data_IF_433886710790
#
_entry.id   IF_433886710790
#
_cell.length_a   1.000
_cell.length_b   1.000
_cell.length_c   1.000
_cell.angle_alpha   90.00
_cell.angle_beta   90.00
_cell.angle_gamma   90.00
#
_symmetry.space_group_name_H-M   'P 1'
#
loop_
_entity.id
_entity.type
_entity.pdbx_description
1 polymer ?
#
# COMPACT_ATOMS: atom_id res chain seq x y z
N UNK A 1 -16.06 21.22 10.15
CA UNK A 1 -17.57 21.32 9.18
C UNK A 1 -18.44 21.56 10.53
N UNK A 2 -18.86 22.70 10.63
CA UNK A 2 -20.33 23.10 11.32
C UNK A 2 -21.74 22.09 11.07
N UNK A 3 -21.53 22.05 9.61
CA UNK A 3 -22.66 21.40 9.34
C UNK A 3 -22.93 19.74 9.86
N UNK A 4 -21.98 19.29 9.91
CA UNK A 4 -21.41 17.94 10.29
C UNK A 4 -21.70 17.76 12.43
N UNK A 5 -22.81 17.57 12.36
CA UNK A 5 -23.13 17.28 13.92
C UNK A 5 -23.62 18.29 14.37
N UNK A 6 -24.66 18.95 13.87
CA UNK A 6 -25.30 20.54 14.70
C UNK A 6 -25.74 19.88 16.11
N UNK A 7 -25.82 20.87 17.16
CA UNK A 7 -24.53 22.10 17.27
C UNK A 7 -23.48 21.81 17.14
N UNK A 8 -22.89 20.61 18.23
CA UNK A 8 -21.67 20.71 18.61
C UNK A 8 -20.85 20.37 17.59
N UNK A 9 -21.09 20.24 16.62
CA UNK A 9 -20.34 20.16 15.10
C UNK A 9 -19.21 19.15 15.01
N UNK A 10 -18.36 18.95 13.94
CA UNK A 10 -16.83 17.75 14.03
C UNK A 10 -16.40 17.74 13.06
N UNK A 11 -14.98 17.87 13.93
CA UNK A 11 -13.77 17.96 12.86
C UNK A 11 -13.35 17.16 12.28
N UNK A 12 -13.16 17.23 10.45
CA UNK A 12 -12.84 16.28 10.06
C UNK A 12 -11.56 15.67 9.81
N UNK A 13 -10.70 16.46 10.86
CA UNK A 13 -9.32 16.30 10.86
C UNK A 13 -9.20 14.79 11.96
N UNK A 14 -10.20 14.58 12.63
CA UNK A 14 -10.74 13.48 13.43
C UNK A 14 -11.51 11.95 12.74
N UNK A 15 -11.81 12.31 11.16
CA UNK A 15 -12.05 12.00 10.68
C UNK A 15 -11.29 10.72 9.43
N UNK A 16 -11.36 9.79 9.04
CA UNK A 16 -10.32 9.17 7.86
C UNK A 16 -10.41 9.98 7.12
N UNK A 17 -9.31 10.87 6.72
CA UNK A 17 -8.90 11.59 5.46
C UNK A 17 -7.80 10.97 5.05
N UNK A 18 -8.28 10.36 3.38
CA UNK A 18 -7.26 10.32 2.67
C UNK A 18 -5.86 10.87 1.96
N UNK A 19 -4.78 11.65 2.63
CA UNK A 19 -4.20 12.70 2.21
C UNK A 19 -3.55 12.47 0.86
N UNK A 20 -3.28 11.33 0.59
CA UNK A 20 -2.08 10.91 -0.22
C UNK A 20 -3.07 10.25 -1.91
N UNK A 21 -4.16 10.06 -1.60
CA UNK A 21 -5.13 10.50 -2.43
C UNK A 21 -5.57 11.60 -2.93
N UNK A 22 -5.69 12.44 -1.91
CA UNK A 22 -6.42 13.55 -2.40
C UNK A 22 -4.64 14.62 -2.91
N UNK A 23 -4.10 14.43 -2.42
CA UNK A 23 -2.78 14.74 -3.34
C UNK A 23 -3.19 14.39 -4.91
N UNK A 24 -2.96 13.31 -5.04
CA UNK A 24 -3.17 12.90 -6.99
C UNK A 24 -4.59 13.39 -7.35
N UNK A 25 -5.33 13.54 -6.70
CA UNK A 25 -6.83 13.65 -7.24
C UNK A 25 -6.85 15.56 -7.86
N UNK A 26 -6.00 16.11 -6.77
CA UNK A 26 -6.32 17.64 -6.30
C UNK A 26 -5.62 18.46 -8.28
N UNK A 27 -4.55 18.00 -8.61
CA UNK A 27 -3.88 18.41 -9.88
C UNK A 27 -5.51 18.49 -10.70
N UNK A 28 -5.95 17.49 -11.27
CA UNK A 28 -7.07 17.05 -11.77
C UNK A 28 -8.50 17.55 -11.62
N UNK A 29 -8.42 17.64 -10.24
CA UNK A 29 -10.25 18.40 -9.61
C UNK A 29 -9.70 19.73 -10.04
N UNK A 30 -8.65 20.25 -10.23
CA UNK A 30 -8.50 21.95 -10.64
C UNK A 30 -9.40 22.52 -12.19
N UNK A 31 -8.43 21.06 -12.56
CA UNK A 31 -8.59 21.02 -14.50
C UNK A 31 -10.42 20.52 -14.83
N UNK A 32 -11.03 19.89 -13.95
CA UNK A 32 -12.10 19.27 -14.49
C UNK A 32 -13.42 19.05 -13.27
N UNK A 33 -13.09 19.33 -12.30
CA UNK A 33 -13.75 19.20 -11.52
C UNK A 33 -13.72 18.38 -10.71
N UNK A 34 -14.32 18.14 -8.96
CA UNK A 34 -14.24 16.89 -8.35
C UNK A 34 -14.17 15.60 -8.75
N UNK A 35 -15.65 15.83 -9.63
CA UNK A 35 -15.80 14.29 -9.82
C UNK A 35 -14.48 13.62 -10.87
N UNK A 36 -14.04 14.10 -11.73
CA UNK A 36 -12.84 14.14 -12.41
C UNK A 36 -11.84 14.11 -11.32
N UNK A 37 -11.32 14.70 -11.02
CA UNK A 37 -10.44 14.57 -9.69
C UNK A 37 -10.56 13.35 -9.06
N UNK A 38 -11.44 12.42 -8.47
CA UNK A 38 -11.77 11.49 -8.23
C UNK A 38 -11.40 10.43 -9.22
N UNK A 39 -11.99 10.50 -10.23
CA UNK A 39 -11.72 9.59 -11.58
C UNK A 39 -10.24 9.12 -11.34
N UNK A 40 -9.53 10.07 -11.73
CA UNK A 40 -8.45 10.26 -11.81
C UNK A 40 -7.67 9.47 -10.85
N UNK A 41 -7.98 10.00 -9.85
CA UNK A 41 -7.30 9.48 -8.71
C UNK A 41 -7.28 7.69 -8.70
N UNK A 42 -8.41 7.41 -8.92
CA UNK A 42 -8.84 6.09 -9.15
C UNK A 42 -8.18 5.38 -9.60
N UNK A 43 -8.04 5.96 -11.29
CA UNK A 43 -7.27 5.19 -12.30
C UNK A 43 -5.83 5.31 -12.13
N UNK A 44 -5.47 6.08 -11.52
CA UNK A 44 -3.62 6.53 -11.30
C UNK A 44 -3.42 5.60 -10.50
N UNK A 45 -4.20 5.07 -9.05
CA UNK A 45 -4.33 4.20 -8.29
C UNK A 45 -4.13 2.90 -8.92
N UNK A 46 -5.13 2.34 -9.97
CA UNK A 46 -5.00 1.47 -9.98
C UNK A 46 -3.73 0.87 -10.90
N UNK A 47 -3.68 2.10 -12.14
CA UNK A 47 -1.99 2.01 -12.36
C UNK A 47 -1.02 1.30 -11.95
N UNK A 48 -0.93 2.55 -10.66
CA UNK A 48 0.28 2.32 -9.75
C UNK A 48 0.35 1.29 -9.08
N UNK A 49 -0.82 0.10 -8.92
CA UNK A 49 -1.04 -1.12 -7.94
C UNK A 49 -0.50 -2.14 -8.71
N UNK A 50 -0.43 -1.86 -9.96
CA UNK A 50 0.08 -2.66 -11.15
C UNK A 50 1.11 -2.75 -11.54
N UNK A 51 1.68 -1.53 -11.47
CA UNK A 51 3.24 -1.52 -11.94
C UNK A 51 3.86 -1.59 -10.54
N UNK A 52 3.88 -1.03 -9.67
CA UNK A 52 4.65 -1.63 -8.01
C UNK A 52 4.77 -2.93 -8.12
N UNK A 53 3.50 -3.70 -7.98
CA UNK A 53 2.97 -5.08 -8.12
C UNK A 53 4.44 -6.01 -8.61
N UNK A 54 4.51 -5.72 -10.03
CA UNK A 54 5.07 -5.81 -11.65
C UNK A 54 6.38 -5.96 -11.04
N UNK A 55 6.93 -4.89 -10.88
CA UNK A 55 8.00 -4.55 -10.16
C UNK A 55 8.43 -5.60 -8.93
N UNK A 56 8.01 -5.59 -8.08
CA UNK A 56 7.86 -6.42 -7.28
C UNK A 56 8.23 -7.87 -7.47
N UNK A 57 7.12 -8.46 -7.83
CA UNK A 57 7.11 -9.72 -8.24
C UNK A 57 8.58 -10.12 -9.95
N UNK A 58 8.90 -9.17 -10.18
CA UNK A 58 10.03 -9.10 -11.38
C UNK A 58 11.51 -9.29 -10.32
N UNK A 59 10.71 -8.55 -9.56
CA UNK A 59 12.59 -8.37 -8.40
C UNK A 59 12.89 -9.74 -7.38
N UNK A 60 11.62 -10.54 -6.92
CA UNK A 60 12.40 -11.76 -6.68
C UNK A 60 11.92 -12.99 -7.27
N UNK A 61 11.34 -12.94 -8.90
CA UNK A 61 11.61 -13.91 -9.59
C UNK A 61 12.86 -13.74 -11.20
N UNK A 62 12.78 -12.66 -10.56
CA UNK A 62 13.27 -12.02 -12.15
C UNK A 62 12.46 -12.77 -13.69
N UNK A 63 11.24 -13.10 -13.48
CA UNK A 63 10.42 -13.25 -14.84
C UNK A 63 9.75 -12.12 -15.43
N UNK A 64 9.52 -11.37 -16.11
CA UNK A 64 8.07 -10.48 -16.44
C UNK A 64 6.86 -10.96 -16.48
N UNK A 65 6.57 -12.10 -16.95
CA UNK A 65 5.30 -13.10 -17.28
C UNK A 65 4.74 -13.16 -15.62
N UNK A 66 5.39 -13.90 -15.08
CA UNK A 66 5.30 -13.52 -13.89
C UNK A 66 4.92 -12.45 -13.23
N UNK A 67 5.78 -11.31 -13.65
CA UNK A 67 5.46 -10.04 -13.27
C UNK A 67 3.70 -9.81 -13.28
N UNK A 68 3.40 -9.54 -14.67
CA UNK A 68 2.36 -9.33 -15.26
C UNK A 68 1.22 -10.35 -14.79
N UNK A 69 1.37 -11.47 -14.73
CA UNK A 69 0.22 -12.44 -14.07
C UNK A 69 -0.09 -11.57 -12.82
N UNK A 70 1.31 -11.72 -12.08
CA UNK A 70 0.36 -11.40 -10.28
C UNK A 70 -0.07 -9.76 -10.06
N UNK A 71 0.49 -8.94 -11.25
CA UNK A 71 -0.01 -7.52 -10.76
C UNK A 71 -1.25 -7.57 -11.80
N UNK A 72 -1.90 -8.29 -12.65
CA UNK A 72 -2.71 -8.36 -12.85
C UNK A 72 -3.89 -8.87 -12.36
N UNK A 73 -3.80 -10.14 -11.07
CA UNK A 73 -4.82 -10.21 -10.36
C UNK A 73 -4.71 -9.51 -9.08
N UNK A 74 -3.36 -8.74 -8.68
CA UNK A 74 -3.65 -7.88 -7.75
C UNK A 74 -4.46 -6.54 -7.96
N UNK A 75 -4.23 -5.92 -9.45
CA UNK A 75 -4.79 -4.82 -9.66
C UNK A 75 -5.96 -4.72 -9.48
N UNK A 76 -7.08 -6.22 -10.37
CA UNK A 76 -7.92 -6.79 -10.15
C UNK A 76 -8.81 -7.49 -9.25
N UNK A 77 -8.43 -7.01 -7.94
CA UNK A 77 -8.63 -7.67 -6.57
C UNK A 77 -10.07 -6.96 -6.33
N UNK A 78 -11.04 -7.96 -6.28
CA UNK A 78 -12.86 -8.34 -5.73
C UNK A 78 -12.94 -7.16 -4.42
N UNK A 79 -11.94 -6.89 -3.56
CA UNK A 79 -12.08 -6.38 -2.48
C UNK A 79 -11.63 -4.93 -3.14
N UNK A 80 -10.97 -4.66 -3.77
CA UNK A 80 -10.28 -3.38 -4.94
C UNK A 80 -11.86 -2.65 -5.12
N UNK A 81 -12.36 -3.68 -6.40
CA UNK A 81 -13.99 -3.52 -7.17
C UNK A 81 -15.18 -2.96 -6.30
N UNK A 82 -15.15 -3.76 -5.17
CA UNK A 82 -16.16 -3.78 -3.96
C UNK A 82 -16.24 -2.04 -3.27
N UNK A 83 -14.85 -1.86 -3.10
CA UNK A 83 -14.74 -0.11 -2.37
C UNK A 83 -14.73 0.19 -3.31
N UNK A 84 -14.69 0.50 -4.73
CA UNK A 84 -14.88 1.47 -5.82
C UNK A 84 -16.26 1.67 -5.82
N UNK A 85 -17.11 0.63 -6.16
CA UNK A 85 -18.24 0.82 -6.19
C UNK A 85 -19.02 1.49 -5.11
N UNK A 86 -18.57 1.10 -3.47
CA UNK A 86 -18.83 1.64 -2.59
C UNK A 86 -18.38 3.27 -2.10
N UNK A 87 -17.78 4.00 -2.99
CA UNK A 87 -17.26 5.53 -2.89
C UNK A 87 -15.93 5.40 -2.19
N UNK A 88 -15.34 4.51 -1.51
CA UNK A 88 -14.54 4.40 -0.52
C UNK A 88 -13.26 4.86 -1.14
N UNK A 89 -12.39 5.68 -1.29
CA UNK A 89 -11.34 6.41 -1.62
C UNK A 89 -10.19 6.12 -1.13
N UNK A 90 -10.01 6.57 0.50
CA UNK A 90 -9.54 6.04 1.30
C UNK A 90 -9.17 4.13 1.46
N UNK A 91 -9.86 3.14 0.67
CA UNK A 91 -9.81 1.88 0.67
C UNK A 91 -8.99 1.68 -0.61
N UNK A 92 -9.13 2.55 -1.45
CA UNK A 92 -9.09 2.15 -3.14
C UNK A 92 -7.63 2.59 -3.61
N UNK A 93 -6.87 3.02 -1.94
CA UNK A 93 -5.74 3.33 -2.54
C UNK A 93 -4.58 2.34 -1.99
N UNK A 94 -4.49 0.83 -2.93
CA UNK A 94 -3.71 -0.16 -2.54
C UNK A 94 -2.36 -0.34 -3.21
N UNK A 95 -2.28 0.77 -3.34
CA UNK A 95 -0.78 1.01 -4.75
C UNK A 95 0.41 1.11 -3.96
N UNK A 96 0.57 1.76 -2.77
CA UNK A 96 1.61 1.72 -1.93
C UNK A 96 2.09 0.35 -0.91
N UNK A 97 1.04 -0.95 -0.73
CA UNK A 97 1.44 -2.20 -0.76
C UNK A 97 2.50 -3.07 -0.71
N UNK A 98 2.26 -3.11 -2.17
CA UNK A 98 3.71 -3.57 -2.53
C UNK A 98 4.98 -2.88 -2.82
N UNK A 99 4.96 -1.95 -2.36
CA UNK A 99 6.24 -0.85 -1.94
C UNK A 99 6.39 -1.03 -0.72
N UNK A 100 5.59 -0.97 -0.06
CA UNK A 100 6.13 -1.60 1.47
C UNK A 100 6.34 -2.74 1.21
N UNK A 101 6.00 -3.96 0.82
CA UNK A 101 6.41 -5.18 1.31
C UNK A 101 8.08 -5.57 0.70
N UNK A 102 7.96 -5.12 -1.18
CA UNK A 102 9.47 -4.91 -1.47
C UNK A 102 10.38 -4.79 -0.75
N UNK A 103 10.36 -3.69 -0.22
CA UNK A 103 11.35 -3.63 1.09
C UNK A 103 11.73 -3.91 2.18
N UNK A 104 10.38 -4.78 3.27
CA UNK A 104 10.31 -5.19 3.89
C UNK A 104 10.78 -6.38 3.52
N UNK A 105 10.32 -7.15 2.68
CA UNK A 105 11.13 -8.37 2.64
C UNK A 105 12.47 -8.49 2.11
N UNK A 106 13.20 -7.35 1.41
CA UNK A 106 14.47 -7.37 1.49
C UNK A 106 15.46 -6.97 2.49
N UNK A 107 14.53 -6.20 3.50
CA UNK A 107 15.38 -6.07 4.81
C UNK A 107 15.36 -7.29 5.53
N UNK A 108 14.33 -8.37 5.45
CA UNK A 108 14.33 -10.13 5.95
C UNK A 108 15.86 -10.60 5.71
N UNK A 109 16.14 -10.29 4.69
CA UNK A 109 17.11 -11.37 4.14
C UNK A 109 18.40 -10.66 3.53
N UNK A 110 19.12 -9.95 4.42
CA UNK A 110 20.25 -9.09 4.38
C UNK A 110 21.29 -9.48 3.63
N UNK A 111 21.34 -10.64 3.48
CA UNK A 111 22.16 -11.40 2.53
C UNK A 111 22.00 -11.46 1.25
N UNK A 112 20.90 -10.90 0.94
CA UNK A 112 20.79 -11.10 -0.56
C UNK A 112 20.23 -9.54 -1.29
N UNK A 113 20.36 -8.78 -0.26
CA UNK A 113 19.86 -7.33 -0.02
C UNK A 113 21.32 -6.52 -0.37
N UNK A 114 21.85 -6.23 -1.32
CA UNK A 114 22.98 -5.29 -2.20
C UNK A 114 22.72 -3.81 -1.58
N UNK A 115 22.01 -3.35 -1.22
CA UNK A 115 21.66 -2.03 -0.75
C UNK A 115 20.07 -1.63 0.62
N UNK A 116 20.72 -1.66 1.64
CA UNK A 116 19.74 -2.09 2.82
C UNK A 116 19.00 -0.81 2.98
N UNK A 117 19.90 0.37 2.99
CA UNK A 117 19.18 1.33 2.67
C UNK A 117 18.45 2.27 1.67
N UNK A 118 18.00 1.31 0.67
CA UNK A 118 17.42 1.97 -0.36
C UNK A 118 16.09 1.00 -0.06
N UNK A 119 16.29 -0.77 0.25
CA UNK A 119 14.88 -1.30 1.18
C UNK A 119 14.68 -0.61 2.23
N UNK A 120 15.15 0.02 3.06
CA UNK A 120 14.59 0.77 4.21
C UNK A 120 13.92 2.02 4.13
N UNK A 121 14.42 2.47 2.61
CA UNK A 121 13.27 3.92 2.24
C UNK A 121 12.09 3.09 1.92
N UNK A 122 12.09 2.30 0.86
CA UNK A 122 10.85 1.50 -0.01
C UNK A 122 10.31 1.51 1.18
N UNK A 123 10.18 0.65 2.38
CA UNK A 123 9.75 -0.13 3.18
C UNK A 123 9.34 1.31 4.06
N UNK A 124 10.02 2.20 4.06
CA UNK A 124 9.68 3.31 5.15
C UNK A 124 8.21 4.31 4.39
N UNK A 125 8.54 4.80 3.23
CA UNK A 125 7.81 5.75 1.95
C UNK A 125 6.59 4.47 2.19
N UNK A 126 6.58 3.27 1.54
CA UNK A 126 5.19 2.44 1.78
C UNK A 126 4.07 2.66 2.60
N UNK A 127 4.84 2.28 3.63
CA UNK A 127 4.20 2.20 4.88
C UNK A 127 3.90 3.91 5.56
N UNK A 128 4.36 5.01 4.95
CA UNK A 128 4.10 6.23 5.59
C UNK A 128 2.82 6.54 4.24
N UNK A 129 2.94 6.19 2.89
CA UNK A 129 2.04 6.86 2.26
C UNK A 129 0.52 5.44 2.42
N UNK A 130 0.77 4.58 2.60
CA UNK A 130 -0.12 3.34 3.45
C UNK A 130 -1.14 4.38 4.59
N UNK A 131 -0.15 4.94 5.48
CA UNK A 131 -0.95 5.71 6.54
C UNK A 131 -1.19 7.38 6.31
N UNK A 132 -0.99 7.51 5.10
CA UNK A 132 -1.53 8.67 4.49
C UNK A 132 -3.19 8.50 3.91
N UNK A 133 -3.04 6.97 3.74
CA UNK A 133 -4.32 6.61 2.95
C UNK A 133 -5.77 6.27 3.69
N UNK A 134 -5.18 5.26 4.58
CA UNK A 134 -6.12 4.79 5.17
C UNK A 134 -5.36 4.19 6.85
N UNK A 135 -5.96 4.16 7.83
CA UNK A 135 -5.17 4.00 8.99
C UNK A 135 -5.63 2.31 9.00
N UNK A 136 -6.38 2.10 8.94
CA UNK A 136 -6.92 0.32 8.80
C UNK A 136 -5.48 -0.26 7.93
N UNK A 137 -5.37 0.15 6.36
CA UNK A 137 -4.74 -0.75 6.10
C UNK A 137 -3.06 -0.79 6.58
N UNK A 138 -2.62 0.72 7.37
CA UNK A 138 -1.60 0.73 8.12
C UNK A 138 -1.61 -0.27 9.60
N UNK A 139 -2.45 -0.23 9.97
CA UNK A 139 -2.46 -1.31 11.23
C UNK A 139 -2.29 -2.57 10.53
N UNK A 140 -3.61 -3.09 8.93
CA UNK A 140 -3.50 -4.34 8.78
C UNK A 140 -1.56 -4.81 8.21
N UNK A 141 -1.27 -3.52 8.13
CA UNK A 141 0.15 -3.79 7.03
C UNK A 141 1.39 -4.19 8.59
N UNK A 142 1.18 -3.25 9.39
CA UNK A 142 2.22 -3.56 10.53
C UNK A 142 1.79 -4.30 10.69
N UNK A 143 0.57 -5.27 11.61
CA UNK A 143 0.30 -6.56 12.51
C UNK A 143 0.91 -7.44 11.26
N UNK A 144 0.75 -7.58 9.76
CA UNK A 144 1.13 -8.66 9.15
C UNK A 144 2.54 -8.70 9.12
N UNK A 145 3.19 -7.61 8.73
CA UNK A 145 4.96 -7.55 8.81
C UNK A 145 4.86 -8.08 10.18
N UNK A 146 4.40 -7.86 11.26
CA UNK A 146 4.84 -8.48 12.40
C UNK A 146 5.07 -9.94 12.54
N UNK A 147 4.12 -10.51 12.19
CA UNK A 147 3.55 -11.51 12.32
C UNK A 147 4.60 -11.92 11.12
N UNK A 148 4.95 -11.58 10.03
CA UNK A 148 5.86 -12.61 9.18
C UNK A 148 6.99 -12.63 9.45
N UNK A 149 7.92 -10.85 10.31
CA UNK A 149 8.89 -11.32 10.94
C UNK A 149 9.36 -12.04 12.31
N UNK A 150 8.39 -12.39 12.59
CA UNK A 150 7.95 -13.33 13.78
C UNK A 150 8.66 -14.55 13.84
N UNK A 151 7.69 -15.20 12.15
CA UNK A 151 7.83 -16.42 11.84
C UNK A 151 9.15 -16.89 11.26
N UNK A 152 9.67 -15.35 10.44
CA UNK A 152 11.07 -15.57 9.99
C UNK A 152 11.65 -15.77 11.31
N UNK A 153 12.02 -15.23 12.20
CA UNK A 153 12.79 -14.87 12.97
C UNK A 153 13.19 -16.76 13.67
N UNK A 154 11.69 -17.60 14.53
CA UNK A 154 11.19 -18.37 15.09
C UNK A 154 12.06 -19.51 14.20
N UNK A 155 11.34 -19.16 12.67
CA UNK A 155 12.14 -20.37 11.27
C UNK A 155 13.73 -20.55 11.69
N UNK A 156 14.50 -18.99 11.63
CA UNK A 156 16.00 -18.66 10.99
C UNK A 156 16.23 -19.75 13.07
N UNK A 157 15.73 -19.62 14.25
CA UNK A 157 16.02 -20.38 15.56
C UNK A 157 16.08 -21.78 14.64
N UNK A 158 14.64 -22.14 14.49
CA UNK A 158 14.57 -23.83 14.07
C UNK A 158 15.80 -24.39 13.58
N UNK A 159 16.21 -23.43 12.80
CA UNK A 159 17.46 -24.05 11.45
C UNK A 159 18.76 -24.38 12.76
N UNK A 160 18.95 -22.78 13.25
CA UNK A 160 20.21 -22.92 13.64
C UNK A 160 20.25 -24.39 15.18
N UNK A 161 19.19 -24.01 15.63
CA UNK A 161 19.79 -25.55 16.77
C UNK A 161 19.46 -26.95 16.13
N UNK A 162 19.07 -27.34 14.80
CA UNK A 162 18.82 -27.95 13.80
C UNK A 162 20.37 -28.51 13.48
N UNK A 163 21.32 -27.24 13.25
CA UNK A 163 22.84 -27.18 13.02
C UNK A 163 24.07 -27.41 13.88
N UNK A 164 23.19 -28.22 15.09
CA UNK A 164 24.27 -28.02 15.95
C UNK A 164 24.54 -29.17 16.82
#
# INVERSE_FOLDING_TARGET
MWFLNYPEGWSLAATEIAPAQLLIALPFSLIGGETFGYNMAMLISFILAGMLMTAWVHHLTKSITAGVVASTIYACLPYWQMHFLAGHLNLCGTQWIPLFFRGWFDLLRPEQDTQPKRSAFFAALGLGLTALTSQYYFFMMVFTAALIGLIFCLSQRCRLLKNR
#
